data_IF_409855743142
#
_entry.id   IF_409855743142
#
_cell.length_a   1.000
_cell.length_b   1.000
_cell.length_c   1.000
_cell.angle_alpha   90.00
_cell.angle_beta   90.00
_cell.angle_gamma   90.00
#
_symmetry.space_group_name_H-M   'P 1'
#
loop_
_entity.id
_entity.type
_entity.pdbx_description
1 polymer ?
#
# COMPACT_ATOMS: atom_id res chain seq x y z
N UNK A 1 61.02 -6.47 -22.03
CA UNK A 1 60.72 -7.11 -23.03
C UNK A 1 59.69 -8.21 -22.62
N UNK A 2 58.47 -7.56 -22.18
CA UNK A 2 57.33 -8.74 -22.94
C UNK A 2 56.35 -7.78 -23.23
N UNK A 3 56.07 -8.37 -24.74
CA UNK A 3 55.32 -7.40 -25.27
C UNK A 3 54.07 -8.01 -25.11
N UNK A 4 53.20 -6.81 -25.62
CA UNK A 4 51.72 -6.77 -25.83
C UNK A 4 51.01 -7.99 -26.77
N UNK A 5 49.76 -7.51 -26.49
CA UNK A 5 48.52 -7.74 -27.84
C UNK A 5 48.28 -9.50 -28.74
N UNK A 6 47.42 -9.76 -28.15
CA UNK A 6 46.50 -9.52 -29.22
C UNK A 6 44.82 -11.07 -29.05
N UNK A 7 43.68 -10.67 -28.45
CA UNK A 7 42.54 -9.63 -29.46
C UNK A 7 42.23 -11.09 -30.09
N UNK A 8 41.10 -11.67 -30.12
CA UNK A 8 39.66 -11.76 -30.76
C UNK A 8 40.08 -13.39 -31.82
N UNK A 9 39.13 -14.29 -31.48
CA UNK A 9 37.73 -14.05 -32.04
C UNK A 9 36.78 -15.48 -31.67
N UNK A 10 35.81 -15.13 -31.09
CA UNK A 10 34.39 -15.97 -30.70
C UNK A 10 34.10 -17.32 -31.97
N UNK A 11 33.85 -18.43 -31.28
CA UNK A 11 33.17 -19.47 -31.67
C UNK A 11 31.98 -19.77 -30.38
N UNK A 12 31.15 -20.01 -30.71
CA UNK A 12 29.64 -20.83 -30.40
C UNK A 12 29.12 -20.98 -29.11
N UNK A 13 27.51 -20.50 -29.72
CA UNK A 13 26.17 -20.81 -29.00
C UNK A 13 26.02 -20.63 -27.75
N UNK A 14 24.82 -19.80 -28.02
CA UNK A 14 24.20 -19.03 -26.24
C UNK A 14 23.53 -20.12 -25.70
N UNK A 15 24.52 -20.76 -25.01
CA UNK A 15 22.71 -21.55 -23.70
C UNK A 15 22.23 -20.56 -22.45
N UNK A 16 20.94 -20.87 -23.98
CA UNK A 16 19.74 -19.94 -23.13
C UNK A 16 19.42 -20.54 -21.96
N UNK A 17 19.44 -20.05 -20.44
CA UNK A 17 19.09 -20.74 -19.45
C UNK A 17 17.32 -20.82 -19.75
N UNK A 18 16.69 -22.27 -19.95
CA UNK A 18 15.52 -21.98 -19.76
C UNK A 18 14.89 -22.31 -18.70
N UNK A 19 14.63 -20.85 -18.34
CA UNK A 19 13.35 -20.27 -17.13
C UNK A 19 12.13 -21.19 -17.66
N UNK A 20 12.14 -22.00 -16.99
CA UNK A 20 10.98 -22.75 -17.01
C UNK A 20 9.64 -22.15 -15.96
N UNK A 21 8.99 -21.32 -16.99
CA UNK A 21 7.96 -20.20 -16.18
C UNK A 21 6.86 -21.33 -15.58
N UNK A 22 6.71 -21.59 -14.39
CA UNK A 22 5.29 -22.66 -14.08
C UNK A 22 4.25 -21.76 -14.49
N UNK A 23 3.17 -22.34 -15.33
CA UNK A 23 2.34 -21.99 -16.04
C UNK A 23 1.30 -21.68 -14.40
N UNK A 24 0.74 -20.34 -14.53
CA UNK A 24 -0.20 -19.93 -13.64
C UNK A 24 -1.81 -20.12 -13.87
N UNK A 25 -1.96 -21.32 -13.88
CA UNK A 25 -3.41 -22.13 -14.25
C UNK A 25 -3.30 -22.85 -12.83
N UNK A 26 -3.36 -22.08 -11.47
CA UNK A 26 -3.97 -22.57 -10.56
C UNK A 26 -5.52 -22.17 -10.34
N UNK A 27 -6.28 -22.51 -11.05
CA UNK A 27 -7.88 -22.41 -10.48
C UNK A 27 -7.93 -22.38 -9.23
N UNK A 28 -8.10 -21.28 -8.40
CA UNK A 28 -8.41 -21.01 -7.50
C UNK A 28 -9.96 -21.73 -7.31
N UNK A 29 -10.22 -22.72 -6.93
CA UNK A 29 -11.51 -23.09 -6.37
C UNK A 29 -11.69 -22.50 -4.95
N UNK A 30 -12.27 -21.37 -5.24
CA UNK A 30 -13.45 -21.51 -3.74
C UNK A 30 -14.45 -22.31 -3.53
N UNK A 31 -14.11 -23.13 -2.96
CA UNK A 31 -15.15 -24.35 -2.58
C UNK A 31 -15.66 -23.51 -1.19
N UNK A 32 -16.61 -22.97 -1.52
CA UNK A 32 -17.06 -21.84 0.13
C UNK A 32 -18.14 -23.06 0.33
N UNK A 33 -17.94 -24.07 1.13
CA UNK A 33 -19.28 -24.60 2.05
C UNK A 33 -20.14 -23.88 2.15
N UNK A 34 -21.18 -23.13 1.98
CA UNK A 34 -21.91 -22.44 1.86
C UNK A 34 -23.20 -23.21 2.86
N UNK A 35 -22.81 -23.04 4.32
CA UNK A 35 -23.86 -23.45 5.12
C UNK A 35 -24.93 -22.42 4.97
N UNK A 36 -26.23 -23.39 4.33
CA UNK A 36 -27.29 -21.77 4.75
C UNK A 36 -28.10 -21.59 5.91
N UNK A 37 -27.32 -20.46 6.61
CA UNK A 37 -27.39 -19.74 7.87
C UNK A 37 -27.13 -18.63 7.63
N UNK A 38 -27.95 -17.48 7.83
CA UNK A 38 -27.96 -16.15 7.94
C UNK A 38 -27.37 -15.60 6.19
N UNK A 39 -28.34 -14.26 6.08
CA UNK A 39 -27.77 -13.43 4.77
C UNK A 39 -26.03 -12.80 5.43
N UNK A 40 -25.51 -12.95 4.43
CA UNK A 40 -24.39 -12.37 4.36
C UNK A 40 -24.22 -11.23 4.77
N UNK A 41 -23.53 -10.50 5.79
CA UNK A 41 -22.97 -9.23 6.25
C UNK A 41 -22.98 -8.17 4.44
N UNK A 42 -22.40 -8.93 3.64
CA UNK A 42 -22.29 -8.00 2.08
C UNK A 42 -23.63 -8.29 1.47
N UNK A 43 -24.32 -9.30 1.15
CA UNK A 43 -25.88 -9.57 1.11
C UNK A 43 -26.75 -8.54 1.49
N UNK A 44 -26.38 -8.07 2.69
CA UNK A 44 -27.75 -7.48 3.23
C UNK A 44 -27.27 -5.93 2.98
N UNK A 45 -25.95 -5.53 3.02
CA UNK A 45 -24.76 -4.49 2.27
C UNK A 45 -25.29 -4.12 1.19
N UNK A 46 -25.44 -5.30 0.05
CA UNK A 46 -26.05 -5.00 -1.21
C UNK A 46 -27.18 -4.68 -1.23
N UNK A 47 -28.42 -4.91 -0.62
CA UNK A 47 -29.78 -4.84 -0.98
C UNK A 47 -30.25 -3.10 0.00
N UNK A 48 -29.13 -2.93 1.43
CA UNK A 48 -29.54 -1.87 1.87
C UNK A 48 -29.67 -0.95 0.89
N UNK A 49 -30.86 -0.21 0.93
CA UNK A 49 -31.56 0.95 0.78
C UNK A 49 -30.42 2.13 1.69
N UNK A 50 -29.15 2.69 1.25
CA UNK A 50 -28.46 3.51 1.76
C UNK A 50 -29.09 4.65 1.28
N UNK A 51 -29.44 5.54 2.30
CA UNK A 51 -29.98 7.60 1.72
C UNK A 51 -29.07 7.82 0.69
N UNK A 52 -29.33 8.58 -0.03
CA UNK A 52 -28.10 9.28 -1.15
C UNK A 52 -27.77 10.14 -0.72
N UNK A 53 -28.17 11.07 0.76
CA UNK A 53 -27.20 11.82 1.51
C UNK A 53 -25.91 11.22 1.80
N UNK A 54 -25.88 9.83 2.59
CA UNK A 54 -24.77 9.56 2.85
C UNK A 54 -23.89 9.52 1.22
N UNK A 55 -24.59 8.94 0.42
CA UNK A 55 -23.46 8.48 -0.58
C UNK A 55 -22.55 9.53 -1.05
N UNK A 56 -23.74 11.15 -1.15
CA UNK A 56 -22.38 12.20 -1.70
C UNK A 56 -21.71 12.51 -0.49
N UNK A 57 -21.58 12.04 0.99
CA UNK A 57 -20.54 12.63 2.05
C UNK A 57 -19.51 11.65 1.56
N UNK A 58 -18.75 11.71 2.56
CA UNK A 58 -17.12 10.77 2.77
C UNK A 58 -17.93 9.62 3.08
N UNK A 59 -17.63 8.43 2.66
CA UNK A 59 -18.15 7.17 2.55
C UNK A 59 -17.23 6.86 4.19
N UNK A 60 -15.70 7.05 4.06
CA UNK A 60 -15.54 6.70 5.79
C UNK A 60 -16.01 7.31 7.16
N UNK A 61 -16.97 8.49 6.48
CA UNK A 61 -18.39 8.74 7.95
C UNK A 61 -19.23 7.89 8.07
N UNK A 62 -19.49 6.82 7.18
CA UNK A 62 -20.88 6.12 7.11
C UNK A 62 -20.17 4.71 7.95
N UNK A 63 -19.00 4.22 7.44
CA UNK A 63 -18.41 3.50 8.01
C UNK A 63 -17.60 3.61 9.88
N UNK A 64 -17.90 4.79 10.14
CA UNK A 64 -17.11 5.22 11.28
C UNK A 64 -18.98 5.50 12.49
N UNK A 65 -19.91 5.19 11.71
CA UNK A 65 -20.96 5.58 12.28
C UNK A 65 -21.57 4.24 13.23
N UNK A 66 -22.29 4.61 14.10
CA UNK A 66 -22.61 3.63 15.03
C UNK A 66 -23.52 2.34 14.48
N UNK A 67 -24.61 3.11 13.64
CA UNK A 67 -25.70 2.30 12.30
C UNK A 67 -24.37 1.09 11.68
N UNK A 68 -23.54 1.61 11.11
CA UNK A 68 -22.71 0.43 10.13
C UNK A 68 -21.87 -0.38 11.40
N UNK A 69 -21.28 -0.17 12.56
CA UNK A 69 -21.13 -0.63 13.93
C UNK A 69 -21.61 -2.21 14.09
N UNK A 70 -23.15 -1.47 14.03
CA UNK A 70 -24.09 -2.66 14.79
C UNK A 70 -24.41 -3.60 13.72
N UNK A 71 -24.78 -3.11 12.33
CA UNK A 71 -25.13 -3.41 11.32
C UNK A 71 -24.49 -4.19 10.88
N UNK A 72 -22.91 -4.17 10.21
CA UNK A 72 -22.15 -4.59 9.92
C UNK A 72 -20.68 -4.64 10.09
N UNK A 73 -20.39 -5.25 11.19
CA UNK A 73 -18.93 -5.30 12.23
C UNK A 73 -18.02 -5.99 11.26
N UNK A 74 -18.29 -6.25 10.56
CA UNK A 74 -16.77 -7.30 9.59
C UNK A 74 -16.64 -6.38 8.67
N UNK A 75 -18.00 -5.93 7.95
CA UNK A 75 -17.50 -5.04 6.61
C UNK A 75 -17.26 -3.54 7.00
N UNK A 76 -17.36 -3.35 8.25
CA UNK A 76 -16.68 -2.24 8.64
C UNK A 76 -15.43 -2.08 8.82
N UNK A 77 -14.80 -2.95 9.46
CA UNK A 77 -13.57 -3.73 9.64
C UNK A 77 -12.77 -3.76 8.57
N UNK A 78 -13.43 -3.98 8.05
CA UNK A 78 -12.80 -4.16 5.74
C UNK A 78 -12.63 -3.31 5.59
N UNK A 79 -13.69 -2.11 5.51
CA UNK A 79 -13.90 -0.68 4.84
C UNK A 79 -12.69 -0.06 5.68
N UNK A 80 -12.53 -0.31 7.05
CA UNK A 80 -11.56 0.30 7.32
C UNK A 80 -10.13 0.99 7.61
N UNK A 81 -9.86 -0.96 7.10
CA UNK A 81 -8.62 -0.93 6.37
C UNK A 81 -8.43 -0.43 4.81
N UNK A 82 -9.19 -0.70 4.05
CA UNK A 82 -9.26 -0.60 2.69
C UNK A 82 -8.99 1.14 2.54
N UNK A 83 -10.41 1.85 3.29
CA UNK A 83 -10.32 3.13 3.71
C UNK A 83 -8.61 4.14 3.94
N UNK A 84 -8.12 3.03 4.38
CA UNK A 84 -6.19 3.60 5.41
C UNK A 84 -5.49 3.59 4.53
N UNK A 85 -6.06 2.60 2.96
CA UNK A 85 -4.96 2.49 1.60
C UNK A 85 -4.71 4.19 0.80
N UNK A 86 -3.97 4.90 0.57
CA UNK A 86 -4.26 5.95 -0.06
C UNK A 86 -4.39 5.55 -1.52
N UNK A 87 -4.80 6.31 -2.16
CA UNK A 87 -5.39 5.63 -3.78
C UNK A 87 -3.71 6.17 -4.53
N UNK A 88 -2.77 6.84 -3.90
CA UNK A 88 -1.98 7.52 -4.89
C UNK A 88 -0.31 7.28 -4.07
N UNK A 89 0.68 6.77 -5.10
CA UNK A 89 1.90 7.02 -4.60
C UNK A 89 2.59 8.24 -4.42
N UNK A 90 1.50 9.40 -4.88
CA UNK A 90 2.19 10.90 -4.54
C UNK A 90 2.53 11.32 -2.95
N UNK A 91 2.08 10.77 -2.12
CA UNK A 91 2.77 11.16 -0.13
C UNK A 91 4.18 10.55 -0.76
N UNK A 92 4.52 9.28 -0.97
CA UNK A 92 5.84 8.59 -0.82
C UNK A 92 7.21 8.93 -1.47
N UNK A 93 6.22 9.53 -3.23
CA UNK A 93 7.18 10.52 -3.89
C UNK A 93 7.62 11.60 -3.22
N UNK A 94 6.79 12.13 -2.86
CA UNK A 94 7.10 13.95 -1.47
C UNK A 94 8.20 13.89 -0.94
N UNK A 95 7.83 12.33 -0.21
CA UNK A 95 8.66 11.95 1.26
C UNK A 95 10.41 11.83 0.61
N UNK A 96 10.16 10.56 -0.94
CA UNK A 96 11.81 10.77 -1.84
C UNK A 96 12.32 12.08 -1.88
N UNK A 97 11.03 12.75 -2.46
CA UNK A 97 11.43 14.13 -3.60
C UNK A 97 12.77 14.98 -1.94
N UNK A 98 11.99 15.51 -0.97
CA UNK A 98 12.30 15.44 0.06
C UNK A 98 13.75 14.87 0.79
N UNK A 99 13.76 13.39 1.05
CA UNK A 99 14.55 12.73 1.00
C UNK A 99 16.05 13.32 0.52
N UNK A 100 16.12 13.76 -1.04
CA UNK A 100 16.75 13.66 -2.21
C UNK A 100 17.15 15.19 -1.90
N UNK A 101 16.46 16.22 -1.65
CA UNK A 101 17.11 17.77 -0.87
C UNK A 101 17.87 16.78 0.37
N UNK A 102 17.61 16.34 1.12
CA UNK A 102 18.09 16.26 2.24
C UNK A 102 19.48 16.01 2.15
N UNK A 103 19.77 14.98 1.78
CA UNK A 103 20.76 13.99 1.32
C UNK A 103 22.16 15.10 0.46
N UNK A 104 21.31 15.59 -0.56
CA UNK A 104 21.98 16.15 -1.98
C UNK A 104 22.45 17.59 -1.44
N UNK A 105 21.89 17.97 -0.51
CA UNK A 105 21.53 20.19 -0.07
C UNK A 105 23.20 20.18 0.50
N UNK A 106 24.13 19.56 1.34
CA UNK A 106 25.08 19.79 1.47
C UNK A 106 26.12 18.42 1.84
N UNK A 107 26.70 17.59 1.37
CA UNK A 107 27.76 16.95 1.67
C UNK A 107 27.44 16.38 3.65
N UNK A 108 25.95 15.75 3.46
CA UNK A 108 26.51 15.42 5.21
C UNK A 108 26.14 13.83 5.46
N UNK A 109 27.18 13.66 6.26
CA UNK A 109 27.52 12.01 6.61
C UNK A 109 25.84 11.64 7.41
N UNK A 110 24.91 11.97 7.17
CA UNK A 110 23.51 11.46 7.80
C UNK A 110 24.02 9.98 7.34
N UNK A 111 23.66 9.09 8.26
CA UNK A 111 23.47 7.64 8.18
C UNK A 111 22.05 7.39 7.54
N UNK A 112 22.16 6.13 7.06
CA UNK A 112 19.89 6.23 6.72
C UNK A 112 19.49 5.99 7.62
N UNK A 113 19.57 5.62 9.07
CA UNK A 113 18.74 5.52 10.19
C UNK A 113 18.61 7.07 10.66
N UNK A 114 19.40 8.10 10.67
CA UNK A 114 18.99 9.33 11.21
C UNK A 114 18.06 9.95 10.11
N UNK A 115 17.95 9.67 8.56
CA UNK A 115 17.19 10.27 7.66
C UNK A 115 15.81 9.12 8.36
N UNK A 116 15.87 8.01 8.30
CA UNK A 116 14.06 7.69 9.08
C UNK A 116 13.82 8.19 9.70
N UNK A 117 14.70 8.50 10.92
CA UNK A 117 14.45 9.56 12.21
C UNK A 117 13.53 10.87 12.26
N UNK A 118 14.58 11.41 10.59
CA UNK A 118 13.92 12.71 10.46
C UNK A 118 12.94 12.20 9.72
N UNK A 119 12.36 11.56 8.55
CA UNK A 119 11.00 11.78 8.52
C UNK A 119 9.58 11.22 9.67
N UNK A 120 10.10 10.17 10.08
CA UNK A 120 9.37 9.83 11.63
C UNK A 120 9.08 11.33 12.29
N UNK A 121 9.90 11.72 12.61
CA UNK A 121 9.83 12.83 13.48
C UNK A 121 9.26 14.27 12.87
N UNK A 122 9.21 14.22 11.31
CA UNK A 122 8.53 15.06 10.31
C UNK A 122 7.14 14.70 10.21
N UNK A 123 6.80 13.32 9.85
CA UNK A 123 5.32 13.19 9.86
C UNK A 123 4.80 12.73 11.17
N UNK A 124 5.13 12.58 12.58
CA UNK A 124 4.84 12.98 13.84
C UNK A 124 4.08 13.99 14.17
N UNK A 125 5.28 15.13 13.94
CA UNK A 125 4.98 17.06 14.28
C UNK A 125 3.30 17.17 14.15
N UNK A 126 3.34 16.59 12.74
CA UNK A 126 1.71 17.17 12.32
C UNK A 126 0.43 16.55 13.49
N UNK A 127 0.75 15.36 13.55
CA UNK A 127 -0.65 14.78 14.56
C UNK A 127 0.30 15.33 16.51
N UNK A 128 1.03 15.72 16.65
CA UNK A 128 1.38 16.16 17.99
C UNK A 128 1.01 17.72 18.04
N UNK A 129 0.86 18.13 17.20
CA UNK A 129 0.52 19.76 16.98
C UNK A 129 -0.81 19.81 16.45
N UNK A 130 -1.30 19.23 16.35
CA UNK A 130 -3.20 19.03 16.54
C UNK A 130 -3.88 18.68 17.77
N UNK A 131 -3.24 18.08 18.85
CA UNK A 131 -3.10 17.89 19.97
C UNK A 131 -3.21 18.90 21.09
N UNK A 132 -2.03 19.86 20.92
CA UNK A 132 -1.70 21.14 21.76
C UNK A 132 -2.85 22.25 21.75
N UNK A 133 -4.21 21.81 20.45
CA UNK A 133 -4.51 22.79 20.46
C UNK A 133 -6.23 22.93 20.53
N UNK A 134 -6.59 21.13 21.14
CA UNK A 134 -7.60 20.85 21.62
C UNK A 134 -7.89 21.02 22.86
N UNK A 135 -7.29 21.89 23.97
CA UNK A 135 -7.31 22.36 25.06
C UNK A 135 -7.86 24.16 25.28
#
# INVERSE_FOLDING_TARGET
>A
NREDINLTQNTGIGRRRSSSSPSLSTEFSYSTTYQASKPDELDEYLEADIPSSIVKDNPRHFWSSELASIKFPVLKCLARKLYSIPATSAGTERLFSYSGIIVNSKRQRLSPDQLDNIHVIRSARKVLGNIQKAD
#
